data_IF_553687998869
#
_entry.id   IF_553687998869
#
_cell.length_a   1.000
_cell.length_b   1.000
_cell.length_c   1.000
_cell.angle_alpha   90.00
_cell.angle_beta   90.00
_cell.angle_gamma   90.00
#
_symmetry.space_group_name_H-M   'P 1'
#
loop_
_entity.id
_entity.type
_entity.pdbx_description
1 polymer ?
#
# COMPACT_ATOMS: atom_id res chain seq x y z
N UNK A 1 -4.88 3.71 0.58
CA UNK A 1 -3.58 4.22 1.07
C UNK A 1 -2.42 3.24 0.76
N UNK A 2 -1.28 3.74 0.23
CA UNK A 2 -0.08 2.89 -0.01
C UNK A 2 0.75 2.63 1.29
N UNK A 3 1.00 1.35 1.57
CA UNK A 3 1.32 0.84 2.93
C UNK A 3 2.04 -0.55 2.85
N UNK A 4 3.25 -0.83 3.45
CA UNK A 4 3.79 -2.24 3.53
C UNK A 4 4.16 -2.83 2.12
N UNK A 5 3.46 -3.88 1.69
CA UNK A 5 3.49 -4.41 0.30
C UNK A 5 2.24 -4.05 -0.59
N UNK A 6 1.46 -3.01 -0.23
CA UNK A 6 0.15 -2.71 -0.86
C UNK A 6 0.13 -1.25 -1.40
N UNK A 7 -0.42 -1.02 -2.60
CA UNK A 7 -0.62 0.36 -3.13
C UNK A 7 -2.04 0.60 -3.73
N UNK A 8 -3.03 0.80 -2.85
CA UNK A 8 -4.41 1.23 -3.22
C UNK A 8 -4.96 2.00 -1.99
#
# INVERSE_FOLDING_TARGET
>A
DCFXKYCV
#
